data_IF_130334792101
#
_entry.id   IF_130334792101
#
_cell.length_a   1.000
_cell.length_b   1.000
_cell.length_c   1.000
_cell.angle_alpha   90.00
_cell.angle_beta   90.00
_cell.angle_gamma   90.00
#
_symmetry.space_group_name_H-M   'P 1'
#
loop_
_entity.id
_entity.type
_entity.pdbx_description
1 polymer ?
#
# COMPACT_ATOMS: atom_id res chain seq x y z
N UNK A 1 -48.74 -21.40 -10.81
CA UNK A 1 -49.12 -22.63 -11.26
C UNK A 1 -48.03 -22.89 -12.30
N UNK A 2 -46.79 -23.38 -12.25
CA UNK A 2 -45.89 -24.29 -13.23
C UNK A 2 -45.05 -24.96 -12.33
N UNK A 3 -44.33 -25.83 -12.46
CA UNK A 3 -43.60 -26.35 -11.57
C UNK A 3 -42.30 -26.57 -11.81
N UNK A 4 -40.79 -26.39 -10.80
CA UNK A 4 -39.59 -26.56 -10.97
C UNK A 4 -39.21 -27.84 -11.84
N UNK A 5 -38.29 -28.20 -12.47
CA UNK A 5 -37.95 -29.32 -13.15
C UNK A 5 -36.11 -29.73 -12.70
N UNK A 6 -36.30 -30.02 -11.36
CA UNK A 6 -34.40 -30.18 -10.74
C UNK A 6 -34.00 -31.54 -11.39
N UNK A 7 -32.59 -31.09 -12.23
CA UNK A 7 -32.28 -32.04 -12.76
C UNK A 7 -31.21 -32.38 -11.98
N UNK A 8 -31.20 -33.46 -11.45
CA UNK A 8 -29.91 -34.71 -10.86
C UNK A 8 -29.03 -34.99 -12.02
N UNK A 9 -27.99 -34.40 -12.05
CA UNK A 9 -26.73 -35.34 -12.47
C UNK A 9 -26.28 -36.32 -11.95
N UNK A 10 -25.96 -37.59 -12.14
CA UNK A 10 -25.98 -39.13 -12.10
C UNK A 10 -24.14 -39.09 -12.24
N UNK A 11 -23.46 -39.22 -11.14
CA UNK A 11 -22.01 -39.57 -11.21
C UNK A 11 -22.16 -41.25 -11.88
N UNK A 12 -21.64 -41.32 -12.85
CA UNK A 12 -20.94 -42.88 -13.15
C UNK A 12 -19.66 -43.28 -12.70
N UNK A 13 -19.86 -44.05 -11.63
CA UNK A 13 -19.01 -45.14 -11.26
C UNK A 13 -18.47 -46.23 -12.60
N UNK A 14 -17.33 -45.89 -13.15
CA UNK A 14 -16.91 -47.43 -13.90
C UNK A 14 -16.40 -48.17 -12.86
N UNK A 15 -16.70 -49.78 -12.87
CA UNK A 15 -16.50 -50.53 -12.11
C UNK A 15 -15.38 -51.36 -13.39
N UNK A 16 -14.19 -51.62 -13.50
CA UNK A 16 -13.54 -52.17 -14.62
C UNK A 16 -13.46 -53.74 -13.62
N UNK A 17 -14.35 -54.56 -14.06
CA UNK A 17 -13.78 -55.86 -14.36
C UNK A 17 -13.17 -56.41 -14.58
N UNK A 18 -12.50 -57.35 -14.51
CA UNK A 18 -11.33 -57.95 -14.75
C UNK A 18 -11.19 -58.69 -16.09
N UNK A 19 -10.46 -58.75 -16.83
CA UNK A 19 -10.04 -59.58 -17.55
C UNK A 19 -8.96 -60.89 -17.16
N UNK A 20 -9.40 -62.08 -17.19
CA UNK A 20 -8.26 -63.51 -17.09
C UNK A 20 -7.69 -63.28 -18.49
N UNK A 21 -6.32 -63.58 -18.90
CA UNK A 21 -5.82 -64.35 -19.83
C UNK A 21 -5.10 -65.24 -19.71
N UNK A 22 -5.17 -65.96 -20.09
CA UNK A 22 -4.98 -67.50 -20.30
C UNK A 22 -3.39 -67.30 -20.65
N UNK A 23 -2.15 -68.10 -19.51
CA UNK A 23 -1.31 -68.28 -20.08
C UNK A 23 -0.47 -69.47 -20.93
N UNK A 24 -0.17 -69.29 -21.84
CA UNK A 24 0.68 -69.80 -22.75
C UNK A 24 2.15 -69.32 -22.81
N UNK A 25 3.09 -70.52 -22.80
CA UNK A 25 4.52 -70.07 -22.59
C UNK A 25 4.99 -69.75 -24.16
N UNK A 26 5.41 -69.04 -25.07
CA UNK A 26 5.99 -68.47 -26.00
C UNK A 26 6.87 -67.29 -25.73
N UNK A 27 8.46 -68.09 -26.05
CA UNK A 27 8.95 -67.06 -26.59
C UNK A 27 10.19 -66.26 -25.53
N UNK A 28 11.21 -66.64 -24.89
CA UNK A 28 11.24 -65.88 -23.71
C UNK A 28 12.89 -65.01 -24.28
N UNK A 29 13.10 -64.45 -25.00
CA UNK A 29 14.20 -63.30 -25.52
C UNK A 29 13.25 -61.81 -25.68
N UNK A 30 12.26 -61.65 -26.06
CA UNK A 30 11.17 -60.24 -26.19
C UNK A 30 10.95 -59.82 -24.83
N UNK A 31 10.44 -60.72 -23.82
CA UNK A 31 10.36 -60.49 -22.41
C UNK A 31 11.44 -59.81 -21.80
N UNK A 32 12.52 -60.22 -22.06
CA UNK A 32 13.63 -59.89 -20.96
C UNK A 32 13.90 -58.28 -21.67
N UNK A 33 13.77 -58.24 -23.30
CA UNK A 33 14.50 -57.18 -23.35
C UNK A 33 13.07 -55.98 -22.77
N UNK A 34 12.18 -55.93 -22.92
CA UNK A 34 11.13 -55.23 -22.59
C UNK A 34 10.96 -54.63 -21.20
N UNK A 35 11.50 -55.56 -20.56
CA UNK A 35 11.89 -55.49 -19.14
C UNK A 35 12.92 -54.73 -18.80
N UNK A 36 14.21 -54.84 -19.48
CA UNK A 36 15.29 -54.62 -19.28
C UNK A 36 15.26 -52.35 -19.73
N UNK A 37 14.23 -52.42 -20.59
CA UNK A 37 13.76 -51.27 -21.28
C UNK A 37 12.96 -49.97 -20.39
N UNK A 38 12.33 -50.84 -19.41
CA UNK A 38 11.22 -50.38 -18.55
C UNK A 38 12.43 -50.07 -17.09
N UNK A 39 12.88 -50.93 -16.42
CA UNK A 39 14.48 -50.41 -15.95
C UNK A 39 14.80 -49.42 -16.12
N UNK A 40 15.11 -48.98 -17.52
CA UNK A 40 16.30 -47.91 -17.82
C UNK A 40 15.82 -47.06 -18.24
N UNK A 41 14.07 -47.23 -18.27
CA UNK A 41 13.16 -46.20 -18.18
C UNK A 41 13.09 -45.19 -17.13
N UNK A 42 12.63 -46.12 -15.99
CA UNK A 42 12.14 -45.62 -14.54
C UNK A 42 13.73 -45.34 -13.90
N UNK A 43 15.09 -45.41 -14.37
CA UNK A 43 16.41 -45.07 -13.74
C UNK A 43 16.45 -43.44 -14.28
N UNK A 44 15.74 -43.12 -15.16
CA UNK A 44 16.10 -41.73 -15.71
C UNK A 44 14.93 -40.76 -14.75
N UNK A 45 13.87 -41.14 -14.46
CA UNK A 45 13.06 -40.34 -13.28
C UNK A 45 13.71 -40.12 -12.14
N UNK A 46 14.69 -41.08 -11.69
CA UNK A 46 14.86 -40.58 -10.24
C UNK A 46 16.29 -39.27 -10.78
N UNK A 47 15.84 -38.63 -11.28
CA UNK A 47 16.94 -37.39 -11.09
C UNK A 47 16.30 -36.58 -10.01
N UNK A 48 17.23 -36.76 -8.56
CA UNK A 48 17.06 -36.43 -7.91
C UNK A 48 16.91 -34.43 -8.16
N UNK A 49 15.77 -33.96 -8.48
CA UNK A 49 15.79 -32.49 -8.10
C UNK A 49 17.05 -31.64 -6.88
N UNK A 50 18.49 -32.18 -7.14
CA UNK A 50 19.16 -31.03 -5.78
C UNK A 50 18.05 -29.90 -5.39
N UNK A 51 17.55 -30.14 -4.22
CA UNK A 51 16.92 -28.65 -3.90
C UNK A 51 18.20 -27.68 -4.05
N UNK A 52 18.61 -26.65 -4.40
CA UNK A 52 19.24 -25.47 -4.60
C UNK A 52 19.50 -25.59 -2.88
N UNK A 53 20.32 -24.94 -2.42
CA UNK A 53 20.59 -24.32 -1.13
C UNK A 53 20.24 -23.38 -0.93
N UNK A 54 18.99 -23.15 0.37
CA UNK A 54 18.50 -21.54 0.16
C UNK A 54 19.43 -20.90 0.04
N UNK A 55 18.89 -19.64 -0.93
CA UNK A 55 19.75 -18.48 -0.79
C UNK A 55 19.84 -17.58 0.76
N UNK A 56 20.79 -17.34 1.03
CA UNK A 56 21.02 -16.61 2.03
C UNK A 56 20.56 -15.50 2.24
N UNK A 57 19.65 -14.37 3.07
CA UNK A 57 19.28 -14.11 3.41
C UNK A 57 20.03 -12.57 3.25
N UNK A 58 19.39 -11.52 2.58
CA UNK A 58 19.97 -10.22 1.80
C UNK A 58 20.21 -9.06 3.75
N UNK A 59 18.64 -8.89 4.31
CA UNK A 59 19.06 -8.12 5.18
C UNK A 59 17.85 -8.80 6.46
N UNK A 60 17.87 -8.18 7.68
CA UNK A 60 17.42 -8.63 8.29
C UNK A 60 16.39 -7.22 8.54
N UNK A 61 14.99 -7.28 8.64
CA UNK A 61 14.00 -6.39 8.51
C UNK A 61 13.21 -5.85 9.59
N UNK A 62 12.82 -5.44 9.95
CA UNK A 62 11.86 -4.79 11.35
C UNK A 62 11.19 -3.80 10.88
N UNK A 63 9.86 -3.68 11.19
CA UNK A 63 8.80 -2.49 11.58
C UNK A 63 8.36 -2.11 12.53
N UNK A 64 8.67 -0.59 13.04
CA UNK A 64 7.28 -0.49 13.84
C UNK A 64 6.45 0.68 13.79
N UNK A 65 5.32 0.94 14.30
CA UNK A 65 4.07 1.95 14.15
C UNK A 65 4.72 2.43 15.58
N UNK A 66 3.82 3.89 14.82
CA UNK A 66 3.96 4.91 16.29
C UNK A 66 2.04 4.13 17.07
N UNK A 67 1.64 3.71 16.76
CA UNK A 67 0.63 3.21 17.11
C UNK A 67 0.04 2.00 15.91
N UNK A 68 -0.40 0.78 16.83
CA UNK A 68 -0.70 -0.36 16.01
C UNK A 68 -2.49 -0.94 15.64
N UNK A 69 -2.78 0.12 17.04
CA UNK A 69 -4.53 0.63 16.38
C UNK A 69 -5.25 1.90 16.15
N UNK A 70 -5.39 1.32 14.56
CA UNK A 70 -5.59 2.77 13.41
C UNK A 70 -7.03 2.57 12.88
N UNK A 71 -8.09 3.85 12.79
CA UNK A 71 -9.01 3.54 12.52
C UNK A 71 -8.73 3.94 10.99
N UNK A 72 -9.77 3.33 9.86
CA UNK A 72 -9.70 3.26 8.60
C UNK A 72 -9.84 4.93 8.76
N UNK A 73 -8.82 5.47 7.35
CA UNK A 73 -8.85 6.51 6.76
C UNK A 73 -7.43 8.04 7.75
N UNK A 74 -7.46 7.19 8.52
CA UNK A 74 -6.18 7.72 9.69
C UNK A 74 -4.86 7.47 8.69
N UNK A 75 -3.60 8.56 9.45
CA UNK A 75 -2.49 8.04 9.66
C UNK A 75 -2.03 7.22 10.57
N UNK A 76 -0.96 6.55 9.76
CA UNK A 76 -0.01 5.72 10.74
C UNK A 76 1.20 5.90 10.69
N UNK A 77 2.30 6.14 11.54
CA UNK A 77 3.68 6.24 11.42
C UNK A 77 4.78 5.07 10.61
N UNK A 78 5.09 4.36 9.81
CA UNK A 78 5.83 3.24 9.86
C UNK A 78 7.12 3.57 9.65
N UNK A 79 8.15 2.95 10.67
CA UNK A 79 9.52 3.14 10.67
C UNK A 79 9.86 1.78 10.34
N UNK A 80 10.00 1.54 9.13
CA UNK A 80 11.21 0.70 8.58
C UNK A 80 12.77 0.55 9.06
N UNK A 81 13.06 -0.59 9.11
CA UNK A 81 14.79 -0.68 9.34
C UNK A 81 14.93 -2.02 8.68
N UNK A 82 16.23 -2.09 7.68
CA UNK A 82 16.97 -2.84 7.50
C UNK A 82 18.50 -2.91 7.59
N UNK A 83 18.85 -4.01 8.34
CA UNK A 83 20.04 -4.44 8.84
C UNK A 83 20.51 -5.46 7.54
N UNK A 84 21.53 -5.59 7.09
CA UNK A 84 21.86 -5.35 5.45
C UNK A 84 23.35 -6.59 5.87
N UNK A 85 23.26 -7.75 5.32
CA UNK A 85 23.85 -9.16 5.65
C UNK A 85 25.31 -8.60 5.34
N UNK A 86 26.54 -8.92 6.27
CA UNK A 86 27.63 -9.10 5.69
C UNK A 86 28.47 -9.45 4.37
N UNK A 87 27.89 -10.39 3.59
CA UNK A 87 27.93 -10.98 2.28
C UNK A 87 26.86 -10.28 1.37
N UNK A 88 26.08 -9.32 1.54
CA UNK A 88 24.75 -8.98 0.55
C UNK A 88 25.17 -8.28 -0.11
N UNK A 89 24.97 -8.48 -1.32
CA UNK A 89 24.75 -7.33 -2.85
C UNK A 89 23.72 -7.39 -3.67
N UNK A 90 23.40 -5.97 -3.95
CA UNK A 90 22.51 -5.86 -4.36
C UNK A 90 22.51 -5.75 -6.34
N UNK A 91 21.99 -6.47 -6.69
CA UNK A 91 22.48 -6.10 -8.31
C UNK A 91 21.38 -5.21 -9.22
N UNK A 92 20.52 -4.70 -8.75
CA UNK A 92 20.09 -3.68 -8.90
C UNK A 92 19.03 -2.91 -7.35
N UNK A 93 17.93 -2.08 -8.23
CA UNK A 93 17.50 -1.55 -7.42
C UNK A 93 15.88 -2.02 -7.01
N UNK A 94 15.65 -2.51 -5.43
CA UNK A 94 14.62 -3.09 -5.03
C UNK A 94 13.78 -2.50 -4.75
N UNK A 95 12.19 -2.15 -4.56
CA UNK A 95 11.23 -2.20 -4.12
C UNK A 95 10.37 -2.52 -2.77
N UNK A 96 10.31 -2.21 -1.62
CA UNK A 96 10.12 -2.29 -0.46
C UNK A 96 8.69 -2.96 -0.50
N UNK A 97 8.23 -4.00 -1.03
CA UNK A 97 6.68 -4.88 -0.60
C UNK A 97 6.45 -5.04 0.61
N UNK A 98 5.00 -4.00 0.59
CA UNK A 98 4.56 -3.72 2.20
C UNK A 98 3.51 -4.42 2.01
N UNK A 99 2.54 -5.26 2.37
CA UNK A 99 1.34 -5.71 2.30
C UNK A 99 0.82 -5.81 3.93
N UNK A 100 -0.40 -5.45 4.22
CA UNK A 100 -1.43 -5.35 5.20
C UNK A 100 -2.18 -6.33 4.94
N UNK A 101 -2.29 -7.66 5.53
CA UNK A 101 -3.11 -9.03 5.64
C UNK A 101 -4.16 -8.87 6.55
N UNK A 102 -5.30 -9.70 6.47
CA UNK A 102 -6.44 -9.96 7.52
C UNK A 102 -5.75 -11.58 8.05
N UNK A 103 -6.15 -11.99 8.90
CA UNK A 103 -6.08 -13.74 9.75
C UNK A 103 -5.46 -14.32 9.03
N UNK A 104 -6.70 -14.73 7.41
CA UNK A 104 -7.02 -15.64 6.63
C UNK A 104 -5.18 -15.06 6.00
N UNK A 105 -4.85 -13.96 5.91
CA UNK A 105 -3.59 -13.90 4.95
C UNK A 105 -4.03 -13.28 3.59
N UNK A 106 -5.11 -12.79 3.66
CA UNK A 106 -5.47 -12.43 2.24
C UNK A 106 -5.34 -10.57 2.57
N UNK A 107 -5.32 -10.39 1.53
CA UNK A 107 -4.13 -8.65 1.22
C UNK A 107 -5.63 -8.00 1.12
N UNK A 108 -5.52 -7.03 2.20
CA UNK A 108 -6.28 -6.07 2.81
C UNK A 108 -5.67 -4.73 1.58
N UNK A 109 -4.62 -4.34 1.72
CA UNK A 109 -4.10 -3.29 0.76
C UNK A 109 -2.41 -3.43 0.84
N UNK A 110 -1.57 -2.79 0.15
CA UNK A 110 -0.42 -2.68 -0.31
C UNK A 110 0.01 -1.26 -0.13
N UNK A 111 1.11 -0.99 0.25
CA UNK A 111 1.75 0.29 0.71
C UNK A 111 3.08 0.21 0.11
N UNK A 112 3.54 -0.71 -1.18
CA UNK A 112 4.94 -0.46 -2.11
C UNK A 112 5.51 0.46 -1.82
N UNK A 113 6.79 0.90 -1.82
CA UNK A 113 7.53 1.86 -2.24
C UNK A 113 8.85 1.52 -2.57
N UNK A 114 9.80 2.88 -2.95
CA UNK A 114 10.53 2.78 -3.26
C UNK A 114 11.83 3.53 -1.92
N UNK A 115 12.61 2.87 -1.58
CA UNK A 115 13.60 2.96 -0.10
C UNK A 115 14.20 4.67 -0.98
N UNK A 116 14.03 5.22 0.63
CA UNK A 116 14.87 6.93 0.01
C UNK A 116 16.20 6.48 -0.28
N UNK A 117 16.81 5.67 0.27
CA UNK A 117 18.45 5.33 -0.32
C UNK A 117 18.63 4.48 -1.32
N UNK A 118 18.18 4.22 -2.70
CA UNK A 118 18.19 2.77 -3.36
C UNK A 118 18.82 1.72 -2.97
N UNK A 119 18.08 0.64 -3.25
CA UNK A 119 19.13 -0.49 -2.72
C UNK A 119 20.32 -0.82 -3.26
N UNK A 120 20.98 -0.44 -4.82
CA UNK A 120 22.15 -0.62 -5.05
C UNK A 120 22.98 0.03 -4.10
N UNK A 121 22.91 0.82 -3.65
CA UNK A 121 23.86 1.91 -2.49
C UNK A 121 23.65 1.37 -1.41
N UNK A 122 22.91 0.25 -0.48
CA UNK A 122 23.12 -0.46 0.34
C UNK A 122 23.94 -1.21 0.52
N UNK A 123 25.34 -0.89 2.11
CA UNK A 123 26.36 -1.82 1.88
C UNK A 123 26.26 -3.02 3.61
N UNK A 124 27.29 -4.17 3.01
CA UNK A 124 27.23 -4.60 4.30
C UNK A 124 27.77 -4.39 5.47
N UNK A 125 26.50 -5.02 6.66
CA UNK A 125 26.65 -4.54 7.82
C UNK A 125 25.87 -3.04 7.86
N UNK A 126 25.15 -2.31 6.82
CA UNK A 126 24.49 -1.07 7.13
C UNK A 126 23.30 -1.22 7.69
N UNK A 127 23.15 -0.13 8.41
CA UNK A 127 21.48 -0.16 8.90
C UNK A 127 21.09 0.98 8.34
N UNK A 128 19.86 0.43 7.43
CA UNK A 128 19.19 1.27 6.93
C UNK A 128 17.69 1.66 7.42
N UNK A 129 17.35 2.67 7.92
CA UNK A 129 16.21 3.02 8.53
C UNK A 129 15.35 4.91 8.39
N UNK A 130 14.32 4.12 7.95
CA UNK A 130 13.30 5.63 7.76
C UNK A 130 12.17 5.28 7.79
N UNK A 131 11.18 6.55 8.13
CA UNK A 131 9.38 7.15 8.46
C UNK A 131 9.16 6.89 7.38
N UNK A 132 7.88 6.27 7.14
CA UNK A 132 6.71 6.86 6.23
C UNK A 132 5.26 6.91 7.10
N UNK A 133 4.80 7.98 7.01
CA UNK A 133 3.47 8.32 6.61
C UNK A 133 2.49 7.72 5.94
N UNK A 134 1.37 6.79 6.58
CA UNK A 134 0.60 5.88 5.43
C UNK A 134 -1.01 6.62 6.13
N UNK A 135 -1.48 6.59 5.20
CA UNK A 135 -3.22 6.61 5.26
C UNK A 135 -3.79 5.26 5.01
N UNK A 136 -3.89 4.69 6.47
CA UNK A 136 -5.03 3.51 6.22
C UNK A 136 -5.86 3.86 5.03
N UNK A 137 -6.39 3.32 4.07
CA UNK A 137 -7.28 3.28 3.35
C UNK A 137 -9.05 3.18 3.84
N UNK A 138 -9.72 3.48 3.22
CA UNK A 138 -11.31 3.59 3.60
C UNK A 138 -11.67 2.29 2.69
N UNK A 139 -11.36 0.90 3.39
CA UNK A 139 -11.91 -0.28 2.80
C UNK A 139 -12.89 -0.84 4.13
N UNK A 140 -13.73 -2.02 3.35
CA UNK A 140 -15.20 -2.32 4.34
C UNK A 140 -14.17 -3.73 5.38
N UNK A 141 -12.96 -3.12 5.99
CA UNK A 141 -12.24 -4.22 6.34
C UNK A 141 -11.93 -3.27 7.78
N UNK A 142 -12.58 -4.17 8.86
CA UNK A 142 -11.97 -3.88 10.21
C UNK A 142 -11.77 -5.42 11.23
N UNK A 143 -10.65 -5.43 11.63
CA UNK A 143 -10.30 -6.55 12.81
C UNK A 143 -9.04 -6.82 12.62
N UNK A 144 -8.49 -7.72 13.21
CA UNK A 144 -6.97 -8.17 13.58
C UNK A 144 -6.09 -8.03 11.87
N UNK A 145 -5.22 -7.38 11.87
CA UNK A 145 -4.16 -7.65 10.81
C UNK A 145 -3.05 -7.67 10.81
N UNK A 146 -2.14 -8.03 10.21
CA UNK A 146 -0.64 -8.08 9.81
C UNK A 146 0.56 -7.07 9.23
N UNK A 147 1.37 -6.50 9.42
CA UNK A 147 2.06 -6.09 8.06
C UNK A 147 3.18 -7.14 7.75
N UNK A 148 3.34 -7.65 6.39
CA UNK A 148 4.23 -7.99 5.76
C UNK A 148 5.14 -7.45 4.85
N UNK A 149 6.57 -7.69 4.91
CA UNK A 149 7.52 -7.30 4.41
C UNK A 149 8.05 -7.93 3.37
N UNK A 150 8.56 -7.10 2.23
CA UNK A 150 9.50 -7.90 1.45
C UNK A 150 10.50 -7.00 0.87
N UNK A 151 11.66 -7.20 -0.15
CA UNK A 151 11.99 -6.86 -0.88
C UNK A 151 11.93 -7.24 -2.59
N UNK A 152 11.72 -6.71 -3.47
CA UNK A 152 11.34 -7.22 -4.67
C UNK A 152 11.71 -6.35 -6.56
N UNK A 153 12.28 -6.92 -7.28
CA UNK A 153 12.93 -6.49 -8.90
C UNK A 153 11.62 -5.88 -9.10
N UNK A 154 11.39 -4.98 -9.68
CA UNK A 154 10.26 -4.44 -10.74
C UNK A 154 10.35 -5.08 -12.04
N UNK A 155 11.65 -5.41 -12.44
CA UNK A 155 12.02 -6.16 -13.82
C UNK A 155 11.51 -7.52 -13.77
N UNK A 156 11.81 -8.36 -12.82
CA UNK A 156 11.40 -9.52 -12.62
C UNK A 156 10.72 -10.14 -11.97
N UNK A 157 10.21 -9.26 -10.88
CA UNK A 157 9.12 -10.03 -10.05
C UNK A 157 9.74 -10.80 -8.83
N UNK A 158 11.25 -10.76 -9.08
CA UNK A 158 11.65 -12.04 -7.53
C UNK A 158 11.44 -10.78 -6.52
N UNK A 159 11.68 -12.01 -5.22
CA UNK A 159 12.03 -11.79 -4.13
C UNK A 159 13.34 -11.61 -4.02
N UNK A 160 13.75 -11.06 -2.81
CA UNK A 160 14.83 -11.71 -2.28
C UNK A 160 14.51 -12.35 -1.05
N UNK A 161 15.57 -12.81 -0.30
CA UNK A 161 15.46 -13.43 1.26
C UNK A 161 15.72 -12.70 2.37
N UNK A 162 14.92 -13.10 3.32
CA UNK A 162 15.06 -11.98 4.06
C UNK A 162 15.06 -12.83 5.82
N UNK A 163 15.95 -11.98 6.20
CA UNK A 163 15.88 -12.98 7.47
C UNK A 163 14.82 -12.66 8.80
N UNK A 164 13.59 -13.11 8.74
CA UNK A 164 12.43 -12.99 9.78
C UNK A 164 11.54 -14.23 9.13
N UNK A 165 10.44 -14.21 9.86
CA UNK A 165 9.18 -15.23 9.44
C UNK A 165 8.92 -15.15 8.24
N UNK A 166 8.94 -15.79 7.26
CA UNK A 166 8.22 -16.31 6.09
C UNK A 166 6.71 -16.61 6.07
N UNK A 167 5.97 -15.66 5.70
CA UNK A 167 4.67 -16.07 5.62
C UNK A 167 4.15 -16.41 4.41
N UNK A 168 5.25 -17.09 3.13
CA UNK A 168 4.70 -17.14 1.72
C UNK A 168 5.23 -16.61 0.51
N UNK A 169 6.04 -17.20 -0.19
CA UNK A 169 6.87 -16.17 -1.16
C UNK A 169 7.51 -15.09 -0.91
N UNK A 170 8.17 -14.84 0.35
CA UNK A 170 9.22 -14.12 0.84
C UNK A 170 8.51 -12.71 1.24
N UNK A 171 7.47 -12.75 1.68
CA UNK A 171 6.74 -12.01 2.41
C UNK A 171 6.78 -12.18 3.46
N UNK A 172 7.32 -11.49 4.67
CA UNK A 172 7.56 -11.65 5.91
C UNK A 172 6.83 -10.89 6.90
N UNK A 173 6.20 -11.36 7.84
CA UNK A 173 5.37 -10.73 8.83
C UNK A 173 6.07 -10.44 9.82
N UNK A 174 6.21 -8.83 10.06
CA UNK A 174 7.01 -7.99 11.33
C UNK A 174 6.45 -7.26 12.28
N UNK A 175 5.07 -6.96 12.06
CA UNK A 175 4.20 -6.31 12.95
C UNK A 175 2.71 -6.91 13.02
N UNK A 176 2.05 -6.58 14.30
CA UNK A 176 0.35 -6.58 14.28
C UNK A 176 -0.04 -5.29 13.85
N UNK A 177 -1.02 -5.32 13.41
CA UNK A 177 -2.50 -3.84 13.29
C UNK A 177 -3.40 -4.52 13.54
N UNK A 178 -4.54 -3.30 14.25
CA UNK A 178 -5.59 -3.63 14.29
C UNK A 178 -6.31 -2.29 13.78
N UNK A 179 -7.40 -2.87 12.91
CA UNK A 179 -8.17 -1.80 12.22
C UNK A 179 -9.43 -1.91 13.07
N UNK A 180 -9.54 -0.70 12.53
CA UNK A 180 -10.63 0.15 13.68
C UNK A 180 -11.53 0.79 12.70
N UNK A 181 -13.09 1.27 12.98
CA UNK A 181 -13.99 1.77 12.45
C UNK A 181 -13.64 3.46 12.08
N UNK A 182 -13.93 3.91 10.96
CA UNK A 182 -13.94 5.25 10.95
C UNK A 182 -14.25 5.77 11.85
N UNK A 183 -15.73 5.81 12.38
CA UNK A 183 -16.36 6.65 13.81
C UNK A 183 -15.18 6.84 14.86
N UNK A 184 -13.99 6.35 14.75
CA UNK A 184 -12.93 6.79 15.68
C UNK A 184 -12.44 8.05 15.75
N UNK A 185 -12.05 8.26 14.03
CA UNK A 185 -11.76 9.29 13.67
C UNK A 185 -12.32 10.87 14.39
N UNK A 186 -11.81 11.98 14.23
CA UNK A 186 -12.43 13.64 14.06
C UNK A 186 -13.00 13.57 13.08
N UNK A 187 -14.44 13.90 13.62
CA UNK A 187 -15.42 14.14 12.17
C UNK A 187 -14.93 15.72 11.48
N UNK A 188 -14.56 15.57 10.43
CA UNK A 188 -14.43 16.63 8.97
C UNK A 188 -15.25 17.17 8.11
N UNK A 189 -15.25 18.24 8.40
CA UNK A 189 -15.99 18.51 6.73
C UNK A 189 -15.33 19.65 6.03
N UNK A 190 -15.59 19.49 4.35
CA UNK A 190 -15.41 20.61 3.73
C UNK A 190 -16.46 21.59 3.29
N UNK A 191 -15.96 22.33 3.69
CA UNK A 191 -17.50 23.59 3.32
C UNK A 191 -16.60 24.79 2.47
N UNK A 192 -16.37 26.13 2.73
CA UNK A 192 -16.34 26.85 1.25
C UNK A 192 -15.05 26.76 0.87
N UNK A 193 -14.78 27.07 -0.44
CA UNK A 193 -13.77 27.35 -1.11
C UNK A 193 -13.24 25.86 -1.79
N UNK A 194 -13.64 25.00 -1.82
CA UNK A 194 -13.41 23.05 -2.38
C UNK A 194 -14.02 22.94 -3.50
N UNK A 195 -13.57 22.56 -4.69
CA UNK A 195 -14.25 21.86 -5.76
C UNK A 195 -14.73 20.34 -5.54
N UNK A 196 -15.82 19.79 -5.91
CA UNK A 196 -16.33 18.21 -6.11
C UNK A 196 -14.51 17.64 -6.17
N UNK A 197 -14.62 16.34 -5.13
CA UNK A 197 -13.75 15.39 -5.21
C UNK A 197 -13.73 15.09 -6.93
N UNK A 198 -11.63 14.58 -7.53
CA UNK A 198 -11.38 14.24 -8.02
C UNK A 198 -10.71 12.77 -8.06
N UNK A 199 -10.56 11.65 -8.92
CA UNK A 199 -10.14 10.78 -9.00
C UNK A 199 -8.87 10.86 -10.15
N UNK A 200 -8.07 9.62 -9.89
CA UNK A 200 -6.80 9.70 -11.01
C UNK A 200 -7.73 8.61 -11.99
N UNK A 201 -6.83 8.92 -13.60
CA UNK A 201 -7.49 8.38 -14.29
C UNK A 201 -6.93 6.78 -14.70
N UNK A 202 -5.69 6.67 -14.13
CA UNK A 202 -5.16 5.51 -14.12
C UNK A 202 -5.21 4.70 -12.82
N UNK A 203 -5.93 5.18 -11.59
CA UNK A 203 -6.18 4.65 -10.11
C UNK A 203 -7.24 5.24 -9.28
N UNK A 204 -8.28 4.73 -9.46
CA UNK A 204 -9.32 5.77 -8.86
C UNK A 204 -9.37 5.32 -6.97
N UNK A 205 -8.01 5.14 -6.90
CA UNK A 205 -8.26 4.91 -4.94
C UNK A 205 -7.15 6.31 -4.81
N UNK A 206 -6.78 7.13 -6.07
CA UNK A 206 -5.97 7.98 -6.00
C UNK A 206 -7.26 9.65 -5.82
N UNK A 207 -7.63 9.99 -4.70
CA UNK A 207 -8.45 10.73 -4.90
C UNK A 207 -8.30 12.51 -4.28
N UNK A 208 -8.67 13.66 -4.76
CA UNK A 208 -8.10 15.10 -4.54
C UNK A 208 -9.33 16.03 -4.54
N UNK A 209 -9.28 16.98 -3.70
CA UNK A 209 -9.95 17.82 -3.83
C UNK A 209 -8.96 18.99 -4.50
N UNK A 210 -9.81 20.14 -5.19
CA UNK A 210 -9.03 21.51 -5.19
C UNK A 210 -9.57 22.35 -4.44
N UNK A 211 -8.63 23.35 -3.81
CA UNK A 211 -8.91 24.28 -2.92
C UNK A 211 -9.22 25.33 -3.84
N UNK A 212 -10.02 26.38 -3.82
CA UNK A 212 -9.95 27.58 -4.64
C UNK A 212 -8.74 28.93 -3.58
N UNK A 213 -8.42 29.92 -3.72
CA UNK A 213 -7.83 30.86 -3.21
C UNK A 213 -7.67 30.62 -1.44
N UNK A 214 -9.02 30.59 -1.24
CA UNK A 214 -9.35 30.10 -0.10
C UNK A 214 -10.57 29.37 0.16
N UNK A 215 -10.21 28.04 0.89
CA UNK A 215 -10.76 27.00 1.73
C UNK A 215 -10.96 26.74 2.81
N UNK A 216 -11.71 26.27 3.38
CA UNK A 216 -12.21 26.39 5.02
C UNK A 216 -12.71 24.57 5.02
N UNK A 217 -11.94 23.88 5.52
CA UNK A 217 -12.45 22.82 6.22
C UNK A 217 -12.99 22.69 7.83
N UNK A 218 -13.64 22.44 8.30
CA UNK A 218 -14.70 22.43 9.56
C UNK A 218 -14.35 20.87 10.65
N UNK A 219 -13.78 21.05 11.87
CA UNK A 219 -13.61 19.25 12.13
C UNK A 219 -14.11 19.68 13.66
N UNK A 220 -14.62 18.28 14.18
CA UNK A 220 -15.38 18.28 15.48
C UNK A 220 -13.93 18.61 16.49
N UNK A 221 -14.16 19.40 17.62
CA UNK A 221 -13.02 19.88 18.40
C UNK A 221 -12.46 18.93 19.54
N UNK A 222 -11.55 18.32 19.18
CA UNK A 222 -11.17 17.13 20.27
C UNK A 222 -10.72 17.57 21.29
N UNK A 223 -10.66 18.71 21.76
CA UNK A 223 -10.19 19.59 23.25
C UNK A 223 -8.65 18.72 23.39
N UNK A 224 -7.86 18.61 22.62
CA UNK A 224 -6.62 18.04 23.40
C UNK A 224 -5.80 18.91 21.97
N UNK A 225 -4.46 18.47 22.12
CA UNK A 225 -3.26 19.10 21.05
C UNK A 225 -3.45 17.84 19.98
N UNK A 226 -3.64 18.26 19.00
CA UNK A 226 -3.71 17.56 17.71
C UNK A 226 -2.28 17.82 16.53
N UNK A 227 -2.92 17.38 15.88
CA UNK A 227 -1.76 17.07 14.77
C UNK A 227 -2.84 17.20 13.16
N UNK A 228 -2.92 18.31 12.46
CA UNK A 228 -3.04 18.31 10.83
C UNK A 228 -2.55 17.78 9.68
N UNK A 229 -2.44 16.20 9.75
CA UNK A 229 -1.77 15.68 8.37
C UNK A 229 -2.44 16.54 7.15
N UNK A 230 -1.60 17.36 7.03
CA UNK A 230 -2.41 17.87 5.17
C UNK A 230 -1.09 17.34 4.40
N UNK A 231 -1.89 16.56 3.25
CA UNK A 231 -1.06 16.19 2.17
C UNK A 231 -1.43 16.93 1.04
N UNK A 232 -0.76 17.48 0.35
CA UNK A 232 -0.99 18.02 -1.02
C UNK A 232 0.21 18.60 -2.26
N UNK A 233 -0.36 18.81 -2.84
CA UNK A 233 0.54 18.91 -4.34
C UNK A 233 0.08 20.27 -4.93
N UNK A 234 1.20 20.54 -6.04
CA UNK A 234 0.79 21.48 -6.75
C UNK A 234 1.14 20.45 -8.28
N UNK A 235 0.45 20.20 -9.50
CA UNK A 235 0.51 19.21 -10.55
C UNK A 235 1.38 20.19 -11.74
N UNK A 236 1.63 21.31 -11.06
CA UNK A 236 2.49 22.49 -12.19
C UNK A 236 1.00 22.45 -12.97
N UNK A 237 1.66 23.32 -14.02
CA UNK A 237 1.08 24.05 -15.19
C UNK A 237 1.58 25.52 -15.72
N UNK A 238 0.31 26.41 -15.18
CA UNK A 238 0.80 28.01 -15.22
C UNK A 238 1.81 28.72 -14.50
N UNK A 239 2.43 28.05 -13.15
CA UNK A 239 3.32 28.59 -12.35
C UNK A 239 4.87 28.10 -12.16
N UNK A 240 5.96 28.65 -12.93
CA UNK A 240 7.20 28.58 -12.60
C UNK A 240 7.63 28.54 -11.28
N UNK A 241 7.13 29.60 -10.46
CA UNK A 241 6.99 29.66 -8.84
C UNK A 241 6.70 29.26 -7.95
N UNK A 242 6.99 28.48 -7.02
CA UNK A 242 6.43 28.14 -6.04
C UNK A 242 5.07 28.63 -5.75
N UNK A 243 4.33 27.88 -5.23
CA UNK A 243 2.63 28.32 -4.59
C UNK A 243 3.06 28.33 -2.96
N UNK A 244 2.46 29.57 -2.46
CA UNK A 244 2.75 30.03 -0.93
C UNK A 244 1.23 29.64 -0.69
N UNK A 245 1.33 28.45 0.97
CA UNK A 245 0.13 28.26 1.32
C UNK A 245 0.61 28.41 2.84
N UNK A 246 -0.78 29.19 3.38
CA UNK A 246 -0.92 29.51 4.55
C UNK A 246 -2.28 28.45 5.76
N UNK A 247 -1.76 28.04 6.42
CA UNK A 247 -3.06 27.20 7.42
C UNK A 247 -3.05 27.85 8.80
N UNK A 248 -4.29 28.43 8.89
CA UNK A 248 -4.51 28.88 9.93
C UNK A 248 -6.27 28.66 10.78
N UNK A 249 -6.43 29.10 12.15
CA UNK A 249 -7.76 28.96 12.49
C UNK A 249 -7.84 30.38 13.21
N UNK A 250 -9.25 30.88 12.68
CA UNK A 250 -9.26 32.39 13.10
C UNK A 250 -8.54 33.21 12.76
N UNK A 251 -7.68 33.68 13.45
CA UNK A 251 -6.29 35.12 13.40
C UNK A 251 -5.27 34.18 13.30
N UNK A 252 -5.18 32.67 13.88
CA UNK A 252 -3.80 32.09 14.18
C UNK A 252 -3.79 31.74 13.21
N UNK A 253 -2.14 32.07 12.61
CA UNK A 253 -1.44 31.50 11.48
C UNK A 253 -0.61 29.96 12.44
N UNK A 254 -1.21 28.68 12.11
CA UNK A 254 -0.62 27.46 12.62
C UNK A 254 0.83 27.19 11.07
N UNK A 255 0.69 27.64 10.26
CA UNK A 255 1.81 27.05 9.44
C UNK A 255 1.50 28.10 8.38
N UNK A 256 3.02 28.76 8.15
CA UNK A 256 3.32 28.90 6.56
C UNK A 256 4.02 28.67 5.02
N UNK A 257 3.73 27.54 4.10
CA UNK A 257 4.84 26.61 3.21
C UNK A 257 4.75 26.98 2.08
N UNK A 258 5.65 26.49 1.23
CA UNK A 258 5.66 26.65 -0.11
C UNK A 258 5.18 25.18 -1.00
N UNK A 259 4.56 25.32 -1.80
CA UNK A 259 4.55 24.21 -3.09
C UNK A 259 4.97 24.07 -4.00
N UNK A 260 5.88 23.27 -4.34
CA UNK A 260 6.78 23.58 -5.57
C UNK A 260 5.92 22.98 -6.98
N UNK A 261 5.57 23.73 -8.20
CA UNK A 261 4.96 22.97 -9.30
C UNK A 261 5.67 21.56 -9.89
N UNK A 262 4.66 20.45 -10.21
CA UNK A 262 5.11 19.64 -10.48
C UNK A 262 6.10 18.63 -9.67
N UNK A 263 6.23 19.08 -8.13
CA UNK A 263 6.91 18.20 -7.32
C UNK A 263 5.88 16.76 -6.89
N UNK A 264 6.52 16.42 -6.25
CA UNK A 264 5.82 14.57 -6.04
C UNK A 264 5.27 15.50 -4.47
N UNK A 265 4.10 14.97 -4.33
CA UNK A 265 3.19 15.32 -3.49
C UNK A 265 3.61 15.50 -1.93
N UNK A 266 3.15 16.06 -0.67
CA UNK A 266 4.08 16.84 0.07
C UNK A 266 3.00 16.77 1.29
N UNK A 267 3.70 16.05 2.57
CA UNK A 267 2.93 15.64 3.09
C UNK A 267 3.49 16.55 4.64
N UNK A 268 2.36 17.66 5.36
CA UNK A 268 2.38 18.53 5.65
C UNK A 268 1.82 17.97 7.83
N UNK A 269 3.14 18.15 8.30
CA UNK A 269 2.62 17.57 9.82
C UNK A 269 2.18 19.02 11.05
N UNK A 270 1.05 19.71 11.06
CA UNK A 270 0.62 20.83 11.62
C UNK A 270 0.54 20.71 12.69
N UNK A 271 0.81 21.52 13.92
CA UNK A 271 0.56 21.21 15.23
C UNK A 271 -0.21 22.14 15.49
N UNK A 272 -1.40 21.54 15.58
CA UNK A 272 -2.57 22.60 16.71
C UNK A 272 -2.61 22.52 18.33
N UNK A 273 -2.38 23.74 18.85
CA UNK A 273 -2.67 23.35 20.29
C UNK A 273 -4.12 23.45 20.56
N UNK A 274 -4.85 22.97 21.76
CA UNK A 274 -5.77 23.13 22.32
C UNK A 274 -6.38 24.53 22.56
N UNK A 275 -5.67 25.46 22.83
CA UNK A 275 -5.73 26.46 23.44
C UNK A 275 -5.96 27.54 22.01
N UNK A 276 -5.70 26.85 20.79
CA UNK A 276 -5.90 27.71 19.34
C UNK A 276 -7.30 27.21 18.77
N UNK A 277 -8.15 25.93 19.83
CA UNK A 277 -9.08 25.69 19.07
C UNK A 277 -10.47 26.15 19.86
N UNK A 278 -9.99 26.83 20.82
CA UNK A 278 -11.04 27.38 21.53
C UNK A 278 -11.94 26.28 22.60
N UNK A 279 -13.41 26.56 22.73
CA UNK A 279 -14.23 25.91 23.44
C UNK A 279 -15.61 25.80 22.53
N UNK A 280 -15.34 26.24 21.05
CA UNK A 280 -16.67 25.49 20.18
C UNK A 280 -16.19 24.40 20.10
N UNK A 281 -17.71 23.63 19.64
CA UNK A 281 -17.66 21.75 19.28
C UNK A 281 -17.32 21.90 18.14
N UNK A 282 -17.50 22.78 17.10
CA UNK A 282 -16.21 22.76 15.53
C UNK A 282 -15.67 23.52 15.94
N UNK A 283 -14.57 23.06 15.10
CA UNK A 283 -13.33 23.99 14.58
C UNK A 283 -12.85 24.72 12.93
N UNK A 284 -12.98 25.83 12.29
CA UNK A 284 -12.83 26.19 11.30
C UNK A 284 -11.67 26.58 10.83
N UNK A 285 -10.87 25.43 10.15
CA UNK A 285 -9.03 26.15 9.45
C UNK A 285 -9.19 26.31 8.42
N UNK A 286 -8.77 26.76 7.77
CA UNK A 286 -8.41 28.20 6.77
C UNK A 286 -7.10 27.57 6.44
N UNK A 287 -7.39 26.99 5.00
CA UNK A 287 -6.19 26.87 3.91
C UNK A 287 -5.99 28.11 3.24
N UNK A 288 -5.25 28.65 2.57
CA UNK A 288 -5.07 30.05 1.45
C UNK A 288 -4.24 30.18 1.15
N UNK A 289 -3.74 30.30 -0.30
CA UNK A 289 -2.82 30.03 -1.61
C UNK A 289 -2.74 31.29 -2.06
N UNK A 290 -1.56 31.81 -1.91
CA UNK A 290 -1.07 33.33 -2.73
C UNK A 290 -1.38 33.60 -3.90
N UNK A 291 -1.67 32.29 -4.92
CA UNK A 291 -1.66 32.33 -6.43
C UNK A 291 -3.00 31.35 -6.79
N UNK A 292 -3.89 31.74 -7.89
CA UNK A 292 -4.84 30.34 -8.58
C UNK A 292 -4.80 30.40 -9.81
N UNK A 293 -5.03 29.80 -10.67
CA UNK A 293 -5.46 29.84 -12.41
C UNK A 293 -7.14 29.16 -12.46
N UNK A 294 -6.75 29.08 -13.57
CA UNK A 294 -8.26 28.95 -14.37
C UNK A 294 -7.75 28.69 -15.69
N UNK A 295 -8.22 27.08 -15.54
CA UNK A 295 -7.18 26.25 -16.99
C UNK A 295 -8.24 27.02 -18.38
N UNK A 296 -9.35 27.19 -18.38
CA UNK A 296 -9.54 27.60 -19.80
C UNK A 296 -9.27 29.05 -19.95
N UNK A 297 -8.45 29.69 -18.94
CA UNK A 297 -7.52 31.03 -19.31
C UNK A 297 -6.38 30.87 -19.79
N UNK A 298 -5.54 29.77 -19.41
CA UNK A 298 -4.33 29.31 -20.02
C UNK A 298 -4.01 28.45 -20.98
N UNK A 299 -5.37 27.45 -21.45
CA UNK A 299 -4.60 26.67 -21.96
C UNK A 299 -6.11 27.06 -23.36
N UNK A 300 -6.29 26.99 -24.36
CA UNK A 300 -7.35 27.29 -25.24
C UNK A 300 -7.82 25.72 -25.66
N UNK A 301 -7.27 24.45 -25.35
CA UNK A 301 -7.94 23.27 -25.22
C UNK A 301 -8.29 23.00 -24.06
N UNK A 302 -8.59 23.90 -22.79
CA UNK A 302 -9.47 23.37 -22.01
C UNK A 302 -10.73 23.90 -21.83
N UNK A 303 -11.85 23.58 -21.20
CA UNK A 303 -12.68 24.06 -21.13
C UNK A 303 -13.51 24.39 -19.53
N UNK A 304 -12.63 24.29 -18.76
CA UNK A 304 -12.75 24.00 -16.84
C UNK A 304 -12.53 25.89 -16.68
N UNK A 305 -13.94 26.14 -16.14
CA UNK A 305 -13.88 27.61 -16.04
C UNK A 305 -13.32 27.53 -14.37
N UNK A 306 -13.37 26.60 -13.62
CA UNK A 306 -12.92 26.71 -12.20
C UNK A 306 -11.56 27.86 -12.39
N UNK A 307 -11.76 28.09 -10.69
CA UNK A 307 -10.35 28.70 -9.88
C UNK A 307 -9.97 27.55 -8.66
N UNK A 308 -8.36 27.01 -9.36
CA UNK A 308 -7.62 25.93 -9.04
C UNK A 308 -6.60 26.49 -8.24
N UNK A 309 -6.89 26.05 -6.97
CA UNK A 309 -5.42 26.92 -6.00
C UNK A 309 -4.11 25.57 -5.70
N UNK A 310 -4.50 24.14 -4.87
CA UNK A 310 -3.80 23.42 -4.60
C UNK A 310 -4.45 22.10 -4.59
N UNK A 311 -4.28 20.79 -5.10
CA UNK A 311 -4.75 19.94 -4.70
C UNK A 311 -4.33 19.46 -3.47
N UNK A 312 -5.51 18.84 -2.68
CA UNK A 312 -5.58 18.19 -1.47
C UNK A 312 -5.59 16.75 -1.46
N UNK A 313 -5.03 15.50 -0.88
CA UNK A 313 -5.65 14.66 -1.21
C UNK A 313 -5.71 14.08 0.67
N UNK A 314 -5.38 14.52 1.22
CA UNK A 314 -5.57 14.01 3.07
C UNK A 314 -5.65 15.28 3.52
N UNK A 315 -6.62 15.45 4.28
CA UNK A 315 -6.57 16.47 5.05
C UNK A 315 -7.62 16.10 6.62
N UNK A 316 -6.66 15.21 7.56
CA UNK A 316 -6.61 14.62 8.46
C UNK A 316 -5.98 15.41 9.91
N UNK A 317 -7.17 15.55 11.03
CA UNK A 317 -6.87 15.93 12.30
C UNK A 317 -7.03 14.56 13.40
N UNK A 318 -5.48 14.58 14.11
CA UNK A 318 -5.17 13.37 15.12
C UNK A 318 -4.94 13.50 16.25
N UNK A 319 -6.26 14.43 16.91
CA UNK A 319 -5.43 14.52 19.14
C UNK A 319 -4.17 13.74 19.20
N UNK A 320 -3.23 14.29 19.76
CA UNK A 320 -2.22 13.83 20.43
C UNK A 320 -2.90 13.23 21.79
N UNK A 321 -2.28 11.55 21.88
CA UNK A 321 -2.45 10.69 22.94
C UNK A 321 -2.34 11.16 24.61
#
# INVERSE_FOLDING_TARGET
MNPMILRRRTFLFCVFRGFCVDCRPAGSQHVRLQIALLVLLSAWSASCRRSAAPEPPVATPSVTLDRNRVPLGSPVDLTYKFVVAADAHFAEDYRVLVHVVDVDGQMIFALDHNPPVPTRQWRPGQTIEYTRTEFVPVYPYVGDASLQVGLYSISTQKRLPLNATDAGQRAYKLAPLQILPQTDNVYTVFNEGWHPAETADHNSKIEWQWTKKSATLSFKNPRKDSTLYLDLDNPGGPFTDAQGVQVAIGTQVLDTFTVTPGAEQSLHKIPIKAAVMGNADMVDLRIQVDKTFVPALMNTASNDPRELGVRVFHAFVLPVR
#
